data_IF_191993142348
#
_entry.id   IF_191993142348
#
_cell.length_a   1.000
_cell.length_b   1.000
_cell.length_c   1.000
_cell.angle_alpha   90.00
_cell.angle_beta   90.00
_cell.angle_gamma   90.00
#
_symmetry.space_group_name_H-M   'P 1'
#
loop_
_entity.id
_entity.type
_entity.pdbx_description
1 polymer ?
#
# COMPACT_ATOMS: atom_id res chain seq x y z
N UNK A 1 12.05 -15.59 -8.93
CA UNK A 1 10.87 -15.17 -7.86
C UNK A 1 11.43 -13.87 -7.56
N UNK A 2 10.58 -12.99 -7.12
CA UNK A 2 10.54 -11.50 -6.78
C UNK A 2 11.04 -11.21 -5.38
N UNK A 3 11.87 -11.00 -4.60
CA UNK A 3 12.51 -10.66 -3.29
C UNK A 3 12.24 -9.15 -3.04
N UNK A 4 11.79 -8.70 -1.77
CA UNK A 4 11.74 -7.27 -1.26
C UNK A 4 13.18 -7.36 -0.80
N UNK A 5 13.83 -6.19 -0.83
CA UNK A 5 15.08 -6.09 -0.52
C UNK A 5 15.23 -4.71 0.40
N UNK A 6 14.47 -3.36 0.55
CA UNK A 6 14.35 -2.71 1.13
C UNK A 6 13.03 -2.07 1.36
N UNK A 7 12.65 -1.40 2.01
CA UNK A 7 11.20 -0.45 2.32
C UNK A 7 11.06 0.74 3.21
N UNK A 8 10.42 1.37 3.19
CA UNK A 8 10.12 2.51 3.91
C UNK A 8 8.59 3.15 4.11
N UNK A 9 8.12 3.71 5.27
CA UNK A 9 6.71 4.14 5.33
C UNK A 9 6.99 5.91 6.30
N UNK A 10 6.39 6.35 5.30
CA UNK A 10 6.40 8.10 5.64
C UNK A 10 4.86 8.47 5.52
N UNK A 11 4.60 8.52 6.91
CA UNK A 11 3.18 8.32 7.22
C UNK A 11 2.91 10.03 8.84
N UNK A 12 2.24 10.17 9.01
CA UNK A 12 2.20 11.20 10.03
C UNK A 12 2.12 10.32 11.34
N UNK A 13 2.45 8.68 11.26
CA UNK A 13 2.77 8.05 12.26
C UNK A 13 3.90 8.13 12.50
N UNK A 14 4.80 8.50 11.37
CA UNK A 14 6.57 8.22 11.27
C UNK A 14 6.93 8.04 10.33
N UNK A 15 7.94 8.41 10.15
CA UNK A 15 9.50 8.71 8.85
C UNK A 15 9.82 7.57 8.93
N UNK A 16 9.49 6.38 9.39
CA UNK A 16 10.36 5.22 9.17
C UNK A 16 9.04 4.07 9.15
N UNK A 17 9.85 2.53 8.68
CA UNK A 17 8.67 1.11 9.25
C UNK A 17 8.68 1.09 10.14
N UNK A 18 9.72 0.84 10.87
CA UNK A 18 9.44 0.58 12.78
C UNK A 18 9.11 1.13 13.41
N UNK A 19 9.20 2.92 12.95
CA UNK A 19 8.65 3.91 13.38
C UNK A 19 6.53 3.83 13.32
N UNK A 20 6.57 3.38 11.99
CA UNK A 20 5.07 3.31 12.47
C UNK A 20 4.29 2.00 12.28
N UNK A 21 5.43 1.10 12.39
CA UNK A 21 5.18 -0.55 13.03
C UNK A 21 4.57 -0.48 14.94
N UNK A 22 5.86 0.37 15.45
CA UNK A 22 5.84 0.24 16.99
C UNK A 22 4.65 0.96 17.39
N UNK A 23 4.22 2.10 16.59
CA UNK A 23 2.98 2.98 16.43
C UNK A 23 1.73 2.28 16.49
N UNK A 24 1.88 1.34 15.55
CA UNK A 24 0.44 0.50 15.36
C UNK A 24 0.47 -0.39 15.92
N UNK A 25 1.57 -1.05 16.81
CA UNK A 25 1.48 -2.48 17.97
C UNK A 25 1.24 -1.44 18.97
N UNK A 26 1.22 -0.21 19.46
CA UNK A 26 0.90 0.63 20.22
C UNK A 26 -0.84 0.95 20.73
N UNK A 27 -1.51 0.50 19.45
CA UNK A 27 -2.62 0.36 18.93
C UNK A 27 -2.64 2.52 18.61
N UNK A 28 -1.75 3.16 18.36
CA UNK A 28 -1.52 4.67 17.88
C UNK A 28 -2.63 4.73 16.49
N UNK A 29 -3.12 6.18 16.54
CA UNK A 29 -3.49 6.05 15.09
C UNK A 29 -4.18 7.80 14.90
N UNK A 30 -3.60 8.04 13.53
CA UNK A 30 -3.62 10.01 13.29
C UNK A 30 -4.49 10.22 13.04
N UNK A 31 -6.20 9.71 13.15
CA UNK A 31 -6.99 10.11 12.75
C UNK A 31 -7.53 11.17 13.88
N UNK A 32 -7.88 11.79 13.25
CA UNK A 32 -8.29 13.22 13.85
C UNK A 32 -9.48 13.83 13.70
N UNK A 33 -10.42 14.72 14.06
CA UNK A 33 -11.62 15.57 13.50
C UNK A 33 -11.11 17.06 13.17
N UNK A 34 -11.35 17.59 12.26
CA UNK A 34 -10.94 18.66 11.44
C UNK A 34 -12.58 19.51 11.30
N UNK A 35 -11.92 20.69 12.06
CA UNK A 35 -13.94 21.80 12.25
C UNK A 35 -14.07 22.40 10.50
N UNK A 36 -15.20 22.27 10.70
CA UNK A 36 -15.84 23.05 9.37
C UNK A 36 -14.64 24.24 8.79
N UNK A 37 -14.90 24.69 7.75
CA UNK A 37 -13.85 25.74 7.33
C UNK A 37 -12.08 24.90 6.99
N UNK A 38 -11.76 24.30 7.43
CA UNK A 38 -10.58 23.26 7.35
C UNK A 38 -10.45 22.79 5.79
N UNK A 39 -9.08 23.39 4.83
CA UNK A 39 -9.31 23.81 3.59
C UNK A 39 -10.29 24.10 2.86
N UNK A 40 -11.13 25.12 3.55
CA UNK A 40 -12.16 25.94 2.42
C UNK A 40 -13.14 24.60 2.73
N UNK A 41 -13.21 23.33 3.42
CA UNK A 41 -14.18 22.35 3.44
C UNK A 41 -15.66 23.21 4.24
N UNK A 42 -17.00 22.58 3.87
CA UNK A 42 -18.01 23.43 4.82
C UNK A 42 -18.86 22.80 5.75
N UNK A 43 -18.13 21.42 5.97
CA UNK A 43 -18.24 20.58 6.97
C UNK A 43 -16.96 19.87 7.70
N UNK A 44 -17.51 19.57 8.57
CA UNK A 44 -16.19 18.92 9.39
C UNK A 44 -16.02 17.18 8.95
N UNK A 45 -14.88 16.87 9.23
CA UNK A 45 -14.27 15.46 8.60
C UNK A 45 -12.79 15.17 9.41
N UNK A 46 -13.13 13.72 9.48
CA UNK A 46 -11.99 13.12 9.86
C UNK A 46 -11.12 12.39 9.02
N UNK A 47 -9.81 12.65 9.28
CA UNK A 47 -8.61 12.22 8.71
C UNK A 47 -7.18 12.03 9.61
N UNK A 48 -6.33 11.15 9.21
CA UNK A 48 -4.56 11.26 9.43
C UNK A 48 -4.35 12.17 8.37
N UNK A 49 -3.70 13.01 8.59
CA UNK A 49 -3.35 14.56 7.90
C UNK A 49 -1.81 14.19 8.77
N UNK A 50 -0.90 14.93 7.22
CA UNK A 50 0.36 15.48 8.14
C UNK A 50 0.17 16.76 8.85
N UNK A 51 1.50 16.85 10.02
CA UNK A 51 1.38 18.19 10.25
C UNK A 51 2.57 19.11 9.04
N UNK A 52 2.14 19.60 8.81
CA UNK A 52 3.27 20.20 7.61
C UNK A 52 4.41 20.70 7.89
N UNK A 53 4.02 21.91 8.78
CA UNK A 53 5.74 22.08 9.68
C UNK A 53 6.37 21.12 10.50
N UNK A 54 5.99 19.93 10.47
CA UNK A 54 7.28 19.22 10.67
C UNK A 54 7.80 18.21 9.28
N UNK A 55 7.37 18.41 8.47
CA UNK A 55 7.36 18.07 7.21
C UNK A 55 8.83 18.90 6.47
N UNK A 56 9.76 18.07 6.57
CA UNK A 56 11.12 18.17 5.81
C UNK A 56 10.65 19.29 4.82
N UNK A 57 10.96 20.51 5.02
CA UNK A 57 10.96 21.47 3.40
C UNK A 57 12.17 20.84 2.42
N UNK A 58 11.60 20.91 1.51
CA UNK A 58 12.19 20.82 0.32
C UNK A 58 11.92 21.66 -0.92
N UNK A 59 12.48 22.58 -0.67
CA UNK A 59 12.15 23.97 -2.23
C UNK A 59 12.24 23.47 -3.73
N UNK A 60 11.47 24.24 -4.18
CA UNK A 60 10.97 23.81 -5.54
C UNK A 60 9.87 22.46 -5.83
N UNK A 61 9.65 21.70 -4.83
CA UNK A 61 9.16 20.71 -4.79
C UNK A 61 7.79 20.53 -4.28
N UNK A 62 6.64 19.54 -4.57
CA UNK A 62 4.95 20.11 -4.15
C UNK A 62 4.97 19.39 -2.84
N UNK A 63 3.77 19.05 -1.77
CA UNK A 63 3.47 18.40 -0.69
C UNK A 63 3.86 16.62 -0.96
N UNK A 64 3.28 16.37 -1.81
CA UNK A 64 3.27 15.14 -2.77
C UNK A 64 4.87 14.99 -3.19
N UNK A 65 5.04 15.48 -3.53
CA UNK A 65 6.47 15.17 -4.45
C UNK A 65 7.69 15.24 -2.70
N UNK A 66 7.44 16.03 -1.98
CA UNK A 66 8.56 15.92 -0.54
C UNK A 66 8.21 14.56 -0.10
N UNK A 67 7.17 13.94 0.36
CA UNK A 67 6.78 13.21 1.13
C UNK A 67 7.05 11.61 0.05
N UNK A 68 7.15 11.53 -1.30
CA UNK A 68 7.73 10.85 -1.98
C UNK A 68 9.30 10.74 -2.28
N UNK A 69 9.99 11.49 -2.22
CA UNK A 69 11.45 11.82 -2.01
C UNK A 69 11.87 11.38 -0.69
N UNK A 70 10.93 11.76 0.68
CA UNK A 70 11.64 11.24 1.60
C UNK A 70 11.39 9.94 1.74
N UNK A 71 10.43 9.42 1.46
CA UNK A 71 10.26 7.91 1.55
C UNK A 71 10.86 7.19 0.57
N UNK A 72 11.15 7.36 -0.72
CA UNK A 72 11.85 6.69 -1.63
C UNK A 72 13.85 6.82 -1.21
N UNK A 73 14.33 7.93 -0.95
CA UNK A 73 15.23 8.31 -0.30
C UNK A 73 15.95 7.29 0.99
N UNK A 74 14.56 7.17 1.93
CA UNK A 74 15.32 6.52 3.39
C UNK A 74 15.00 4.62 2.69
N UNK A 75 14.22 4.47 1.60
CA UNK A 75 14.07 3.19 1.32
C UNK A 75 15.62 2.58 0.30
N UNK A 76 16.14 3.66 -0.17
CA UNK A 76 17.49 3.70 -1.60
C UNK A 76 18.80 3.66 -0.59
N UNK A 77 18.22 4.67 0.98
CA UNK A 77 19.73 4.10 1.76
C UNK A 77 19.73 3.09 2.49
N UNK A 78 19.07 2.28 2.26
CA UNK A 78 18.95 0.73 2.89
C UNK A 78 19.98 -0.19 1.62
N UNK A 79 20.01 0.06 0.67
CA UNK A 79 20.70 -0.69 -0.27
C UNK A 79 21.84 -0.11 -1.04
N UNK A 80 22.33 -1.01 -2.00
CA UNK A 80 23.54 -0.51 -2.91
C UNK A 80 23.34 -0.28 -4.44
N UNK A 81 22.10 -0.10 -4.31
CA UNK A 81 21.52 -0.19 -6.08
C UNK A 81 22.05 1.14 -6.84
N UNK A 82 22.49 1.10 -7.45
CA UNK A 82 22.75 2.03 -8.78
C UNK A 82 21.40 2.48 -9.41
N UNK A 83 20.89 3.49 -9.21
CA UNK A 83 19.41 4.27 -9.56
C UNK A 83 19.68 4.89 -11.14
N UNK A 84 21.12 5.06 -11.61
CA UNK A 84 21.21 5.22 -13.17
C UNK A 84 21.43 3.76 -13.64
N UNK A 85 20.96 3.08 -13.35
CA UNK A 85 21.45 1.69 -14.58
C UNK A 85 19.74 1.42 -14.90
N UNK A 86 20.28 1.56 -16.37
CA UNK A 86 19.26 1.44 -17.06
C UNK A 86 17.82 0.09 -17.28
N UNK A 87 18.62 -0.77 -15.93
CA UNK A 87 18.00 -2.22 -15.10
C UNK A 87 17.10 -2.04 -13.98
N UNK A 88 17.07 -0.29 -13.53
CA UNK A 88 16.70 0.11 -12.60
C UNK A 88 15.25 0.71 -13.01
N UNK A 89 14.03 0.37 -12.26
CA UNK A 89 12.80 1.18 -12.62
C UNK A 89 12.19 1.76 -11.69
N UNK A 90 11.65 3.34 -11.66
CA UNK A 90 11.15 3.39 -10.57
C UNK A 90 9.43 3.30 -11.11
N UNK A 91 8.61 3.01 -10.33
CA UNK A 91 7.07 2.99 -10.33
C UNK A 91 6.35 3.57 -9.41
N UNK A 92 5.80 4.73 -9.56
CA UNK A 92 4.44 5.86 -8.98
C UNK A 92 3.16 4.97 -8.93
N UNK A 93 2.92 4.92 -8.11
CA UNK A 93 1.61 4.59 -7.59
C UNK A 93 0.72 5.86 -6.94
N UNK A 94 -0.42 6.63 -7.61
CA UNK A 94 -1.12 7.88 -7.02
C UNK A 94 -1.96 7.86 -7.62
N UNK A 95 -3.36 7.97 -6.85
CA UNK A 95 -5.03 8.81 -7.63
C UNK A 95 -4.92 9.73 -8.51
N UNK A 96 -4.28 10.25 -7.43
CA UNK A 96 -4.32 11.76 -8.02
C UNK A 96 -2.66 13.21 -7.80
N UNK A 97 -1.68 12.48 -7.70
CA UNK A 97 -0.36 13.17 -7.56
C UNK A 97 -0.53 13.95 -7.36
N UNK A 98 0.21 15.44 -8.05
CA UNK A 98 -0.72 16.96 -7.60
C UNK A 98 -1.61 17.64 -7.85
N UNK A 99 -2.93 16.66 -7.19
CA UNK A 99 -4.18 17.57 -7.71
C UNK A 99 -4.67 18.81 -6.73
N UNK A 100 -3.60 19.09 -5.32
CA UNK A 100 -4.04 20.12 -4.85
C UNK A 100 -3.40 21.91 -5.27
N UNK A 101 -2.33 21.32 -6.65
CA UNK A 101 -2.23 22.45 -7.44
C UNK A 101 -3.31 23.13 -8.51
N UNK A 102 -4.11 22.69 -8.56
CA UNK A 102 -5.74 22.59 -9.17
C UNK A 102 -6.47 23.88 -8.07
N UNK A 103 -6.07 24.09 -6.91
CA UNK A 103 -6.63 24.97 -6.21
C UNK A 103 -6.12 26.48 -6.35
N UNK A 104 -6.71 27.32 -6.74
CA UNK A 104 -6.14 28.88 -8.06
C UNK A 104 -5.11 29.66 -7.08
N UNK A 105 -5.37 29.22 -5.38
CA UNK A 105 -4.56 29.90 -4.82
C UNK A 105 -2.65 29.42 -4.97
N UNK A 106 -2.71 28.28 -5.76
CA UNK A 106 -1.46 27.87 -6.06
C UNK A 106 -0.33 27.77 -7.55
N UNK A 107 -0.13 29.44 -7.66
CA UNK A 107 0.22 29.59 -8.97
C UNK A 107 2.20 29.49 -8.83
N UNK A 108 2.45 28.67 -8.00
CA UNK A 108 3.57 28.54 -7.94
C UNK A 108 5.17 27.49 -8.78
N UNK A 109 3.70 26.88 -9.36
CA UNK A 109 4.47 25.20 -10.34
C UNK A 109 3.50 25.52 -11.45
N UNK A 110 4.48 24.86 -12.56
CA UNK A 110 3.70 24.88 -14.03
C UNK A 110 2.47 24.14 -13.77
N UNK A 111 1.65 25.05 -14.91
CA UNK A 111 0.37 23.76 -14.71
C UNK A 111 0.16 22.34 -14.90
N UNK A 112 0.72 22.45 -15.84
CA UNK A 112 1.50 20.45 -16.17
C UNK A 112 2.03 19.77 -15.00
N UNK A 113 2.29 20.64 -13.68
CA UNK A 113 3.18 19.67 -13.18
C UNK A 113 2.02 18.98 -11.82
N UNK A 114 0.27 19.39 -12.09
CA UNK A 114 -0.36 18.41 -11.72
C UNK A 114 -0.70 17.21 -12.27
N UNK A 115 -0.46 16.78 -13.21
CA UNK A 115 -0.04 15.21 -14.06
C UNK A 115 0.55 14.37 -13.47
N UNK A 116 0.21 13.46 -12.56
CA UNK A 116 1.27 12.50 -12.28
C UNK A 116 2.14 11.62 -12.91
N UNK A 117 2.25 12.04 -14.52
CA UNK A 117 3.76 11.44 -15.23
C UNK A 117 4.41 12.40 -15.29
N UNK A 118 4.43 13.69 -15.06
CA UNK A 118 5.12 14.80 -14.71
C UNK A 118 5.53 15.00 -13.19
N UNK A 119 4.76 14.81 -12.50
CA UNK A 119 5.00 14.44 -11.08
C UNK A 119 6.36 12.83 -10.72
N UNK A 120 6.17 12.38 -11.57
CA UNK A 120 6.97 11.33 -11.47
C UNK A 120 8.13 11.42 -12.29
N UNK A 121 8.66 12.22 -13.40
CA UNK A 121 9.60 12.54 -13.94
C UNK A 121 10.21 13.23 -12.93
N UNK A 122 9.69 14.33 -12.08
CA UNK A 122 10.65 15.26 -11.44
C UNK A 122 10.99 14.81 -10.24
N UNK A 123 10.41 13.82 -9.64
CA UNK A 123 10.80 12.71 -8.42
C UNK A 123 11.94 12.15 -9.37
N UNK A 124 11.84 11.36 -10.34
CA UNK A 124 12.88 10.33 -11.43
C UNK A 124 14.15 11.25 -11.03
N UNK A 125 13.95 12.28 -11.54
CA UNK A 125 15.35 13.20 -11.86
C UNK A 125 16.18 13.74 -10.79
N UNK A 126 15.40 13.78 -9.58
CA UNK A 126 15.92 14.10 -8.06
C UNK A 126 16.75 12.97 -7.39
N UNK A 127 16.76 12.21 -7.91
CA UNK A 127 17.25 10.89 -8.00
C UNK A 127 18.39 10.45 -8.93
N UNK A 128 18.32 11.07 -10.20
CA UNK A 128 19.07 10.77 -11.50
C UNK A 128 18.70 9.72 -11.78
N UNK A 129 17.13 8.41 -11.82
CA UNK A 129 16.67 7.93 -12.52
C UNK A 129 16.84 8.09 -14.26
N UNK A 130 17.50 6.99 -14.77
CA UNK A 130 18.00 7.43 -16.15
C UNK A 130 16.77 6.79 -17.19
N UNK A 131 15.65 5.83 -16.56
CA UNK A 131 14.76 5.42 -17.01
C UNK A 131 13.63 6.09 -16.97
N UNK A 132 12.99 6.22 -17.88
CA UNK A 132 11.09 7.15 -17.53
C UNK A 132 10.85 6.25 -16.79
N UNK A 133 9.99 6.86 -15.69
CA UNK A 133 9.17 6.53 -15.07
C UNK A 133 8.04 5.86 -14.89
N UNK A 134 7.28 4.62 -14.38
CA UNK A 134 5.78 3.83 -14.80
C UNK A 134 5.26 4.45 -13.69
N UNK A 135 3.77 5.51 -14.04
CA UNK A 135 2.87 6.02 -13.33
C UNK A 135 2.08 4.52 -13.53
N UNK A 136 1.20 4.09 -12.24
CA UNK A 136 0.39 3.44 -11.82
C UNK A 136 -0.62 4.48 -10.97
N UNK A 137 -1.78 4.60 -11.80
CA UNK A 137 -3.41 5.31 -11.00
C UNK A 137 -4.49 4.41 -11.48
N UNK A 138 -4.85 3.43 -10.59
CA UNK A 138 -6.26 2.52 -11.14
C UNK A 138 -6.91 2.63 -9.48
N UNK A 139 -7.37 3.44 -9.56
CA UNK A 139 -8.29 4.33 -8.22
C UNK A 139 -7.72 3.88 -7.08
N UNK A 140 -8.11 3.35 -6.05
CA UNK A 140 -7.11 2.63 -4.63
C UNK A 140 -7.09 0.96 -4.27
N UNK A 141 -6.96 0.22 -5.88
CA UNK A 141 -5.67 -0.31 -5.80
C UNK A 141 -4.39 -0.33 -6.32
N UNK A 142 -4.21 0.72 -6.38
CA UNK A 142 -3.19 1.37 -7.39
C UNK A 142 -1.87 1.07 -6.70
N UNK A 143 -1.51 0.82 -5.68
CA UNK A 143 -0.84 0.53 -4.87
C UNK A 143 -0.40 -1.05 -4.74
N UNK A 144 -1.25 -1.48 -5.07
CA UNK A 144 -0.86 -3.28 -4.96
C UNK A 144 -0.77 -3.43 -6.79
N UNK A 145 -1.57 -2.79 -7.47
CA UNK A 145 -1.29 -2.88 -9.46
C UNK A 145 0.02 -2.63 -9.30
N UNK A 146 0.55 -1.37 -8.82
CA UNK A 146 2.10 -0.88 -8.73
C UNK A 146 3.11 -2.42 -8.86
N UNK A 147 2.77 -2.81 -7.75
CA UNK A 147 3.59 -4.18 -7.09
C UNK A 147 3.75 -4.93 -7.84
N UNK A 148 2.18 -5.77 -8.50
CA UNK A 148 1.85 -6.67 -9.47
C UNK A 148 2.70 -6.39 -11.01
N UNK A 149 3.02 -4.96 -11.13
CA UNK A 149 3.04 -4.13 -12.40
C UNK A 149 4.73 -4.87 -12.09
N UNK A 150 5.51 -4.13 -11.19
CA UNK A 150 6.68 -4.03 -11.28
C UNK A 150 7.27 -5.76 -10.90
N UNK A 151 6.27 -6.61 -9.86
CA UNK A 151 6.79 -8.24 -9.81
C UNK A 151 6.87 -8.30 -11.54
N UNK A 152 5.96 -8.47 -12.40
CA UNK A 152 5.84 -9.14 -14.01
C UNK A 152 6.69 -8.37 -15.02
N UNK A 153 7.24 -7.07 -14.73
CA UNK A 153 8.58 -6.33 -15.33
C UNK A 153 9.58 -7.04 -14.83
N UNK A 154 9.70 -7.53 -14.24
CA UNK A 154 10.98 -8.07 -13.72
C UNK A 154 11.36 -9.84 -13.66
N UNK A 155 9.88 -9.66 -13.62
CA UNK A 155 9.87 -11.69 -14.53
C UNK A 155 9.98 -11.64 -15.59
N UNK A 156 9.69 -10.71 -16.38
CA UNK A 156 9.53 -10.87 -18.00
C UNK A 156 10.99 -10.02 -18.39
N UNK A 157 12.33 -9.93 -17.65
CA UNK A 157 13.62 -9.56 -17.67
C UNK A 157 13.37 -7.99 -18.09
N UNK A 158 12.23 -7.18 -18.40
CA UNK A 158 12.22 -5.79 -18.52
C UNK A 158 12.78 -4.92 -17.27
N UNK A 159 13.18 -4.95 -16.20
CA UNK A 159 14.09 -4.71 -15.12
C UNK A 159 14.81 -5.67 -14.55
N UNK A 160 15.41 -5.53 -13.66
CA UNK A 160 16.00 -6.14 -12.27
C UNK A 160 15.38 -5.78 -11.59
N UNK A 161 15.55 -4.51 -11.01
CA UNK A 161 15.26 -3.84 -9.66
C UNK A 161 13.88 -3.08 -10.16
N UNK A 162 12.47 -2.96 -9.24
CA UNK A 162 11.54 -2.18 -9.12
C UNK A 162 11.96 -1.14 -7.78
N UNK A 163 11.98 0.07 -7.67
CA UNK A 163 11.58 1.00 -6.96
C UNK A 163 9.93 1.21 -7.08
N UNK A 164 8.67 1.04 -6.47
CA UNK A 164 7.71 1.10 -6.13
C UNK A 164 7.30 2.33 -4.93
N UNK A 165 7.41 2.62 -5.11
CA UNK A 165 6.62 3.79 -4.40
C UNK A 165 5.24 4.15 -4.26
N UNK A 166 4.39 4.45 -3.41
CA UNK A 166 3.03 4.71 -3.22
C UNK A 166 2.84 5.93 -2.91
N UNK A 167 1.93 6.87 -2.85
CA UNK A 167 1.50 8.36 -2.51
C UNK A 167 0.34 8.83 -2.75
N UNK A 168 -0.33 9.49 -1.90
CA UNK A 168 -1.22 10.67 -1.83
C UNK A 168 -1.12 11.20 -0.44
N UNK A 169 -1.62 12.48 -1.25
CA UNK A 169 -1.45 13.64 0.21
C UNK A 169 -3.62 14.07 -0.22
N UNK A 170 -3.80 14.68 1.20
CA UNK A 170 -5.34 15.62 0.66
C UNK A 170 -5.03 16.33 0.35
N UNK A 171 -6.01 16.91 -0.40
CA UNK A 171 -6.87 18.67 -0.97
C UNK A 171 -8.59 18.35 -0.84
N UNK A 172 -9.56 19.62 -0.71
CA UNK A 172 -10.11 19.87 -1.19
C UNK A 172 -11.10 19.05 -1.92
N UNK A 173 -10.18 19.18 -2.91
CA UNK A 173 -10.90 18.32 -4.16
C UNK A 173 -11.35 16.87 -3.79
N UNK A 174 -10.10 16.49 -3.07
CA UNK A 174 -10.44 14.86 -2.63
C UNK A 174 -11.79 14.46 -1.80
N UNK A 175 -11.12 15.80 -0.45
CA UNK A 175 -12.43 15.48 -0.03
C UNK A 175 -14.11 15.22 0.17
N UNK A 176 -13.77 16.85 -0.91
CA UNK A 176 -15.01 17.15 -1.36
C UNK A 176 -15.77 15.75 -2.04
N UNK A 177 -14.81 15.12 -2.89
CA UNK A 177 -15.34 14.12 -4.13
C UNK A 177 -15.92 13.26 -3.03
N UNK A 178 -14.85 12.95 -2.05
CA UNK A 178 -15.10 11.65 -1.12
C UNK A 178 -16.81 12.00 -0.38
N UNK A 179 -16.73 13.47 0.04
CA UNK A 179 -17.99 13.85 0.94
C UNK A 179 -19.20 13.42 0.07
N UNK A 180 -19.48 14.02 -1.61
CA UNK A 180 -20.52 13.92 -2.48
C UNK A 180 -20.93 12.46 -2.89
N UNK A 181 -19.81 11.43 -2.68
CA UNK A 181 -20.11 10.03 -2.27
C UNK A 181 -20.77 9.56 -1.15
N UNK A 182 -20.69 10.21 -0.37
CA UNK A 182 -21.22 10.03 0.90
C UNK A 182 -20.73 8.53 1.90
N UNK A 183 -19.65 9.16 1.31
CA UNK A 183 -18.45 7.50 1.78
C UNK A 183 -17.00 8.16 2.83
N UNK A 184 -17.43 8.98 3.08
CA UNK A 184 -16.87 9.45 4.72
C UNK A 184 -17.68 9.19 5.76
N UNK A 185 -16.94 8.80 6.95
CA UNK A 185 -17.26 8.65 7.89
C UNK A 185 -17.05 10.19 9.10
N UNK A 186 -18.13 10.45 9.69
CA UNK A 186 -17.81 11.82 10.44
C UNK A 186 -16.87 11.50 11.59
N UNK A 187 -17.03 10.42 12.55
CA UNK A 187 -16.18 9.42 13.01
C UNK A 187 -15.33 8.53 12.56
N UNK A 188 -13.95 8.47 14.03
CA UNK A 188 -13.07 7.14 13.15
C UNK A 188 -13.84 6.08 12.81
N UNK A 189 -12.94 5.49 11.57
CA UNK A 189 -13.38 4.47 11.08
C UNK A 189 -13.12 3.29 11.65
N UNK A 190 -14.90 2.09 11.61
CA UNK A 190 -14.74 0.83 12.12
C UNK A 190 -14.95 -0.16 11.08
N UNK A 191 -14.06 -0.74 10.13
CA UNK A 191 -14.15 -2.07 9.51
C UNK A 191 -14.56 -3.05 9.77
N UNK A 192 -15.53 -3.59 8.89
CA UNK A 192 -16.30 -4.45 9.46
C UNK A 192 -17.23 -4.55 10.61
N UNK A 193 -17.21 -3.76 11.14
CA UNK A 193 -18.09 -3.59 12.26
C UNK A 193 -19.63 -3.28 11.75
N UNK A 194 -20.49 -3.71 13.30
CA UNK A 194 -21.82 -3.08 12.92
C UNK A 194 -21.81 -1.89 12.77
N UNK A 195 -21.71 -1.32 13.86
CA UNK A 195 -21.87 0.76 13.53
C UNK A 195 -20.99 1.57 12.85
N UNK A 196 -20.27 1.02 11.61
CA UNK A 196 -19.41 1.48 10.63
C UNK A 196 -20.25 2.05 9.91
N UNK A 197 -19.74 3.66 10.02
CA UNK A 197 -20.46 4.59 9.12
C UNK A 197 -20.03 5.38 7.37
N UNK A 198 -18.78 5.11 7.44
CA UNK A 198 -17.67 5.18 6.23
C UNK A 198 -16.33 5.12 6.91
N UNK A 199 -15.68 5.51 5.93
CA UNK A 199 -14.20 5.37 5.85
C UNK A 199 -13.76 6.70 5.73
N UNK A 200 -12.52 7.22 6.52
CA UNK A 200 -11.69 8.02 6.73
C UNK A 200 -10.66 8.08 5.78
N UNK A 201 -10.29 9.87 5.52
CA UNK A 201 -9.17 9.90 4.21
C UNK A 201 -7.48 9.66 4.94
N UNK A 202 -6.58 9.63 4.39
CA UNK A 202 -5.25 9.80 5.18
C UNK A 202 -4.28 9.78 3.77
N UNK A 203 -3.32 10.40 4.84
CA UNK A 203 -1.74 11.07 3.54
C UNK A 203 -0.46 9.90 4.22
N UNK A 204 0.00 9.35 2.83
CA UNK A 204 0.76 8.45 3.49
C UNK A 204 1.59 9.15 1.70
N UNK A 205 3.49 8.25 1.63
CA UNK A 205 4.16 7.91 0.90
C UNK A 205 4.83 6.27 1.68
N UNK A 206 4.72 5.27 1.12
CA UNK A 206 5.49 4.26 1.05
C UNK A 206 5.77 3.68 0.30
N UNK A 207 7.54 3.41 0.29
CA UNK A 207 8.46 2.44 -0.75
C UNK A 207 8.81 1.23 -0.34
N UNK A 208 8.50 0.35 -1.62
CA UNK A 208 8.90 -0.79 -1.21
C UNK A 208 9.92 -1.12 -2.34
N UNK A 209 10.91 -1.57 -2.41
CA UNK A 209 12.45 -2.25 -3.86
C UNK A 209 12.43 -3.56 -3.61
N UNK A 210 12.14 -4.17 -4.56
CA UNK A 210 11.93 -5.47 -5.01
C UNK A 210 12.81 -5.83 -6.53
N UNK A 211 14.10 -7.07 -6.25
CA UNK A 211 14.74 -7.24 -7.06
C UNK A 211 14.43 -9.04 -7.44
N UNK A 212 15.49 -8.78 -8.93
CA UNK A 212 15.06 -10.53 -9.64
C UNK A 212 16.03 -11.37 -8.26
N UNK A 213 15.45 -12.37 -7.78
CA UNK A 213 16.31 -13.58 -7.66
C UNK A 213 17.23 -14.34 -8.08
N UNK A 214 18.64 -14.06 -8.33
CA UNK A 214 19.88 -14.64 -9.30
C UNK A 214 19.25 -16.14 -8.37
N UNK A 215 19.41 -17.15 -9.45
CA UNK A 215 19.40 -18.92 -9.51
C UNK A 215 20.80 -19.09 -8.89
N UNK A 216 21.13 -19.71 -7.25
CA UNK A 216 22.23 -20.07 -6.68
C UNK A 216 23.58 -20.30 -8.11
N UNK A 217 23.32 -21.18 -8.95
CA UNK A 217 24.19 -21.06 -10.01
C UNK A 217 25.11 -20.33 -10.99
N UNK A 218 23.99 -19.15 -11.30
CA UNK A 218 24.50 -18.03 -11.84
C UNK A 218 25.40 -16.91 -11.38
N UNK A 219 25.63 -16.93 -9.91
CA UNK A 219 26.59 -15.92 -9.36
C UNK A 219 27.77 -16.35 -9.30
N UNK A 220 28.45 -17.32 -9.89
CA UNK A 220 29.58 -18.26 -9.91
C UNK A 220 30.31 -17.15 -10.61
N UNK A 221 30.03 -17.06 -11.92
CA UNK A 221 30.81 -16.77 -13.46
C UNK A 221 31.24 -15.15 -13.10
N UNK A 222 30.24 -14.28 -13.44
CA UNK A 222 30.52 -12.60 -13.32
C UNK A 222 31.37 -12.40 -11.78
N UNK A 223 31.00 -12.64 -10.78
CA UNK A 223 32.04 -12.22 -9.48
C UNK A 223 33.12 -12.43 -9.64
N UNK A 224 34.16 -13.08 -10.31
CA UNK A 224 35.62 -13.09 -10.58
C UNK A 224 36.48 -11.96 -10.75
N UNK A 225 36.06 -10.98 -10.60
CA UNK A 225 36.57 -9.53 -10.65
C UNK A 225 36.13 -8.49 -10.03
N UNK A 226 35.20 -8.65 -8.86
CA UNK A 226 35.05 -7.49 -8.08
C UNK A 226 35.41 -8.31 -6.20
N UNK A 227 36.52 -7.45 -5.97
CA UNK A 227 37.28 -7.52 -4.91
C UNK A 227 36.26 -7.51 -3.57
N UNK A 228 37.02 -8.54 -2.60
CA UNK A 228 36.13 -9.12 -1.39
C UNK A 228 35.96 -8.29 0.06
N UNK A 229 34.78 -8.23 0.53
CA UNK A 229 34.36 -8.33 1.61
C UNK A 229 33.04 -8.29 1.63
N UNK A 230 32.58 -9.62 1.71
CA UNK A 230 31.02 -10.14 2.44
C UNK A 230 30.87 -11.45 2.34
N UNK A 231 31.89 -12.28 2.03
CA UNK A 231 31.62 -13.86 2.65
C UNK A 231 32.32 -14.05 4.04
N UNK A 232 31.45 -14.01 5.19
CA UNK A 232 31.40 -14.18 6.27
C UNK A 232 30.09 -13.96 7.04
N UNK A 233 28.75 -14.59 6.45
CA UNK A 233 27.56 -15.02 8.14
C UNK A 233 26.95 -15.95 7.24
N UNK A 234 26.95 -17.08 7.94
CA UNK A 234 26.04 -18.12 7.58
C UNK A 234 24.67 -18.47 8.13
N UNK A 235 23.78 -16.95 8.27
CA UNK A 235 22.75 -17.39 8.07
C UNK A 235 21.75 -16.94 7.36
N UNK A 236 21.02 -17.89 7.15
CA UNK A 236 20.40 -17.67 5.80
C UNK A 236 19.00 -16.53 5.79
N UNK A 237 19.49 -15.55 5.24
CA UNK A 237 18.90 -14.20 5.71
C UNK A 237 17.14 -14.76 5.17
N UNK A 238 16.02 -15.13 6.28
CA UNK A 238 14.89 -15.06 5.89
C UNK A 238 14.41 -14.14 4.77
N UNK A 239 14.22 -14.28 3.54
CA UNK A 239 13.55 -12.91 3.15
C UNK A 239 12.02 -12.95 2.14
N UNK A 240 11.70 -12.05 2.24
CA UNK A 240 9.98 -11.68 1.39
C UNK A 240 10.17 -11.76 0.31
N UNK A 241 9.45 -12.60 -0.22
CA UNK A 241 8.71 -12.82 -1.81
C UNK A 241 7.39 -12.89 -2.10
N UNK A 242 7.26 -11.89 -3.39
CA UNK A 242 5.82 -11.96 -3.78
C UNK A 242 5.90 -12.74 -4.58
N UNK A 243 4.66 -13.47 -4.29
CA UNK A 243 4.77 -14.69 -5.10
C UNK A 243 3.35 -15.10 -6.27
N UNK A 244 2.32 -14.11 -5.92
CA UNK A 244 1.39 -13.98 -7.89
C UNK A 244 0.84 -12.82 -6.60
N UNK A 245 0.29 -12.35 -7.90
CA UNK A 245 -0.76 -11.64 -7.72
C UNK A 245 -1.71 -11.10 -8.68
N UNK A 246 -2.60 -10.33 -8.54
CA UNK A 246 -3.84 -10.49 -9.88
C UNK A 246 -4.70 -9.19 -9.39
N UNK A 247 -4.90 -8.47 -11.07
CA UNK A 247 -6.08 -7.56 -11.14
C UNK A 247 -7.13 -8.17 -11.55
N UNK A 248 -8.29 -7.73 -11.05
CA UNK A 248 -9.54 -8.03 -11.89
C UNK A 248 -10.87 -7.10 -11.81
N UNK A 249 -11.64 -6.97 -12.81
CA UNK A 249 -12.83 -5.92 -12.82
C UNK A 249 -14.18 -6.58 -12.38
N UNK A 250 -14.81 -6.53 -11.88
CA UNK A 250 -16.52 -7.13 -11.53
C UNK A 250 -17.18 -5.94 -12.87
N UNK A 251 -16.93 -5.27 -12.80
CA UNK A 251 -17.75 -4.45 -13.96
C UNK A 251 -19.41 -4.35 -14.06
N UNK A 252 -19.72 -4.11 -12.29
CA UNK A 252 -20.64 -4.38 -11.52
C UNK A 252 -21.00 -2.31 -12.10
N UNK A 253 -20.61 -1.16 -11.08
CA UNK A 253 -21.16 0.13 -10.76
C UNK A 253 -19.97 0.77 -10.80
N UNK A 254 -19.78 1.80 -11.27
CA UNK A 254 -18.85 3.06 -10.89
C UNK A 254 -17.78 3.36 -9.07
N UNK A 255 -18.71 2.94 -8.68
CA UNK A 255 -18.62 3.72 -7.39
C UNK A 255 -19.60 2.54 -6.24
N UNK A 256 -19.94 1.82 -6.45
CA UNK A 256 -20.40 0.18 -5.86
C UNK A 256 -19.85 -0.92 -6.17
N UNK A 257 -19.17 -2.10 -4.90
CA UNK A 257 -18.69 -3.34 -5.43
C UNK A 257 -19.84 -4.21 -6.04
N UNK A 258 -19.25 -4.91 -6.86
CA UNK A 258 -20.29 -6.11 -6.79
C UNK A 258 -21.04 -6.72 -5.75
N UNK A 259 -22.03 -6.75 -5.16
CA UNK A 259 -22.32 -7.47 -3.82
C UNK A 259 -22.43 -8.87 -3.66
N UNK A 260 -21.66 -9.86 -4.56
CA UNK A 260 -21.63 -11.09 -4.57
C UNK A 260 -19.84 -11.28 -4.33
N UNK A 261 -18.86 -9.73 -4.24
CA UNK A 261 -17.71 -9.68 -4.32
C UNK A 261 -16.90 -10.64 -5.98
N UNK A 262 -17.53 -10.85 -7.07
CA UNK A 262 -17.36 -11.39 -7.95
C UNK A 262 -15.17 -10.85 -8.44
N UNK A 263 -15.36 -9.64 -8.79
CA UNK A 263 -14.13 -9.16 -9.04
C UNK A 263 -12.96 -9.40 -8.34
N UNK A 264 -13.22 -9.45 -6.54
CA UNK A 264 -12.29 -9.72 -5.52
C UNK A 264 -12.03 -10.91 -5.40
N UNK A 265 -13.11 -11.87 -5.86
CA UNK A 265 -12.91 -13.36 -5.29
C UNK A 265 -12.31 -14.29 -6.45
N UNK A 266 -12.50 -13.43 -8.01
CA UNK A 266 -11.31 -13.97 -8.92
C UNK A 266 -10.08 -13.23 -8.52
N UNK A 267 -9.61 -12.25 -8.36
CA UNK A 267 -8.89 -11.94 -7.91
C UNK A 267 -8.07 -12.88 -6.83
N UNK A 268 -8.67 -13.21 -6.16
CA UNK A 268 -8.05 -13.84 -4.93
C UNK A 268 -7.59 -15.05 -5.24
N UNK A 269 -8.57 -15.82 -5.81
CA UNK A 269 -8.32 -17.28 -6.63
C UNK A 269 -7.34 -17.15 -7.88
N UNK A 270 -6.94 -16.67 -7.98
CA UNK A 270 -6.02 -16.03 -9.29
C UNK A 270 -4.32 -15.97 -8.48
N UNK A 271 -4.09 -15.11 -7.12
CA UNK A 271 -3.10 -14.63 -6.52
C UNK A 271 -3.00 -15.82 -5.43
N UNK A 272 -4.03 -16.84 -4.41
CA UNK A 272 -3.92 -17.88 -4.12
C UNK A 272 -3.12 -19.30 -4.73
N UNK A 273 -3.74 -19.02 -6.10
CA UNK A 273 -3.58 -19.97 -6.55
C UNK A 273 -3.62 -21.75 -6.02
N UNK A 274 -2.88 -22.89 -5.94
CA UNK A 274 -2.72 -23.67 -4.43
C UNK A 274 -2.17 -23.50 -3.95
N UNK A 275 -2.30 -22.71 -3.17
CA UNK A 275 -1.58 -22.66 -1.89
C UNK A 275 -2.95 -22.44 -0.96
N UNK A 276 -2.54 -23.60 0.18
CA UNK A 276 -3.62 -23.50 1.24
C UNK A 276 -3.78 -22.56 2.24
N UNK A 277 -5.40 -22.50 2.15
CA UNK A 277 -5.77 -21.63 3.41
C UNK A 277 -5.05 -21.31 4.77
N UNK A 278 -4.20 -22.92 5.24
CA UNK A 278 -3.79 -23.22 6.56
C UNK A 278 -2.70 -22.74 6.65
N UNK A 279 -1.95 -21.91 5.26
CA UNK A 279 -0.54 -21.70 5.30
C UNK A 279 -0.58 -19.77 5.56
N UNK A 280 -1.86 -19.37 5.03
CA UNK A 280 -2.00 -17.84 5.42
C UNK A 280 -2.25 -17.59 7.09
N UNK A 281 -0.96 -16.54 7.48
CA UNK A 281 -1.17 -16.08 8.57
C UNK A 281 -2.33 -15.06 8.65
N UNK A 282 -2.54 -14.29 8.05
CA UNK A 282 -3.91 -13.66 7.66
C UNK A 282 -4.45 -13.17 6.05
N UNK A 283 -5.43 -12.34 6.04
CA UNK A 283 -5.86 -11.79 4.92
C UNK A 283 -5.21 -10.11 5.49
N UNK A 284 -5.05 -9.26 5.38
CA UNK A 284 -4.67 -8.15 4.95
C UNK A 284 -5.60 -7.69 3.92
N UNK A 285 -7.43 -6.98 4.44
CA UNK A 285 -8.48 -6.38 3.13
C UNK A 285 -8.22 -5.51 3.32
N UNK A 286 -8.73 -4.97 2.11
CA UNK A 286 -9.59 -3.14 1.91
C UNK A 286 -9.85 -2.66 3.17
N UNK A 287 -11.17 -3.51 3.73
CA UNK A 287 -11.46 -2.94 5.21
C UNK A 287 -11.97 -1.55 5.21
N UNK A 288 -12.86 -0.64 4.12
CA UNK A 288 -12.76 0.65 4.32
C UNK A 288 -13.89 1.26 5.45
N UNK A 289 -14.74 0.10 5.80
CA UNK A 289 -15.82 0.49 7.28
C UNK A 289 -17.42 1.13 6.47
N UNK A 290 -17.32 0.77 5.21
CA UNK A 290 -18.62 1.51 4.23
C UNK A 290 -18.68 0.29 4.49
N UNK A 291 -20.26 0.24 4.25
CA UNK A 291 -21.64 -0.46 4.16
C UNK A 291 -21.33 -1.71 3.17
N UNK A 292 -20.87 -0.88 1.86
CA UNK A 292 -20.98 -1.85 0.25
C UNK A 292 -20.06 -2.78 0.30
N UNK A 293 -18.43 -2.23 0.96
CA UNK A 293 -16.90 -2.68 0.32
C UNK A 293 -16.44 -3.93 1.64
N UNK A 294 -16.99 -3.58 2.76
CA UNK A 294 -17.04 -4.40 3.83
C UNK A 294 -17.67 -5.84 3.81
N UNK A 295 -18.75 -5.82 3.22
CA UNK A 295 -19.87 -7.11 2.83
C UNK A 295 -19.56 -7.26 1.61
N UNK A 296 -18.83 -6.65 0.58
CA UNK A 296 -18.48 -7.43 -0.72
C UNK A 296 -17.38 -7.89 -0.39
N UNK A 297 -16.32 -7.81 0.64
CA UNK A 297 -14.89 -8.31 0.82
C UNK A 297 -15.60 -9.45 1.64
N UNK A 298 -16.38 -9.48 2.65
CA UNK A 298 -17.20 -10.33 3.59
C UNK A 298 -17.31 -12.19 2.56
N UNK A 299 -17.94 -11.61 1.49
CA UNK A 299 -18.62 -12.30 0.64
C UNK A 299 -17.49 -13.14 -0.35
N UNK A 300 -16.93 -12.26 -0.65
CA UNK A 300 -15.31 -13.02 -1.53
C UNK A 300 -14.75 -13.92 -0.79
N UNK A 301 -14.07 -13.59 0.56
CA UNK A 301 -13.77 -14.36 1.28
C UNK A 301 -14.21 -15.90 1.81
N UNK A 302 -15.43 -15.41 1.95
CA UNK A 302 -16.42 -17.16 1.84
C UNK A 302 -16.59 -17.84 0.68
N UNK A 303 -16.55 -17.34 -0.86
CA UNK A 303 -16.86 -17.92 -1.81
C UNK A 303 -15.22 -18.20 -2.02
N UNK A 304 -14.33 -18.07 -1.64
CA UNK A 304 -12.59 -17.93 -1.72
C UNK A 304 -12.80 -19.41 -0.56
N UNK A 305 -13.42 -19.80 0.16
CA UNK A 305 -13.35 -20.70 1.55
C UNK A 305 -12.17 -20.72 2.44
N UNK A 306 -12.34 -19.24 2.58
CA UNK A 306 -11.10 -18.67 3.71
C UNK A 306 -11.76 -18.08 4.63
N UNK A 307 -12.79 -17.98 5.37
CA UNK A 307 -13.61 -17.54 6.63
C UNK A 307 -12.73 -17.81 7.98
N UNK A 308 -12.07 -19.10 7.74
CA UNK A 308 -11.37 -19.43 9.06
C UNK A 308 -10.18 -18.62 9.13
N UNK A 309 -9.76 -17.89 8.18
CA UNK A 309 -8.24 -17.39 8.15
C UNK A 309 -8.54 -15.90 9.03
N UNK A 310 -7.71 -15.54 9.68
CA UNK A 310 -8.02 -14.19 10.27
C UNK A 310 -7.84 -13.09 9.71
N UNK A 311 -8.57 -12.06 9.25
CA UNK A 311 -8.74 -11.01 8.85
C UNK A 311 -8.54 -9.79 9.51
N UNK A 312 -7.71 -8.67 8.85
CA UNK A 312 -7.15 -7.59 9.40
C UNK A 312 -7.69 -6.39 8.44
N UNK A 313 -7.67 -5.22 9.28
CA UNK A 313 -8.04 -3.65 8.25
C UNK A 313 -7.18 -2.77 8.64
N UNK A 314 -6.28 -2.02 8.36
CA UNK A 314 -4.99 -1.31 9.03
C UNK A 314 -5.69 0.48 8.58
N UNK A 315 -6.87 0.44 8.41
CA UNK A 315 -7.30 1.70 7.83
C UNK A 315 -8.12 2.76 9.29
N UNK A 316 -8.04 1.93 10.03
CA UNK A 316 -8.49 2.70 11.66
C UNK A 316 -7.27 3.44 12.28
N UNK A 317 -5.95 3.10 11.57
CA UNK A 317 -4.59 4.05 12.29
C UNK A 317 -4.41 4.55 11.58
N UNK A 318 -4.18 4.57 10.05
CA UNK A 318 -3.81 5.24 8.84
C UNK A 318 -5.21 6.68 8.22
N UNK A 319 -6.60 5.97 8.25
CA UNK A 319 -7.78 6.20 7.73
C UNK A 319 -7.06 5.23 5.92
N UNK A 320 -7.89 5.99 4.85
CA UNK A 320 -7.30 5.53 3.58
C UNK A 320 -6.44 6.07 2.93
N UNK A 321 -4.97 5.95 2.71
CA UNK A 321 -3.59 6.19 2.01
C UNK A 321 -3.96 6.49 0.54
N UNK A 322 -5.54 5.88 0.00
CA UNK A 322 -5.66 5.79 -1.34
C UNK A 322 -4.36 4.88 -2.30
N UNK A 323 -3.75 6.20 -3.63
CA UNK A 323 -2.63 5.41 -3.63
C UNK A 323 -1.34 4.44 -3.06
N UNK A 324 -1.12 5.18 -1.70
CA UNK A 324 -0.39 4.67 -0.21
C UNK A 324 -0.54 3.31 0.04
N UNK A 325 -1.81 3.07 0.09
CA UNK A 325 -2.75 1.86 0.63
C UNK A 325 -1.82 0.49 0.19
N UNK A 326 -2.06 0.12 -0.81
CA UNK A 326 -1.33 -0.90 -1.20
C UNK A 326 0.07 -1.85 -0.97
N UNK A 327 0.87 -0.47 -0.68
CA UNK A 327 2.55 -0.53 -0.42
C UNK A 327 2.67 -0.14 1.02
N UNK A 328 1.93 0.88 1.86
CA UNK A 328 2.17 0.88 2.98
C UNK A 328 1.49 -0.39 3.82
N UNK A 329 0.35 -1.02 3.43
CA UNK A 329 0.11 -1.67 4.31
C UNK A 329 0.51 -3.42 4.24
N UNK A 330 0.91 -3.58 2.79
CA UNK A 330 2.00 -4.59 2.92
C UNK A 330 3.11 -4.63 2.98
N UNK A 331 3.92 -3.65 3.06
CA UNK A 331 4.87 -3.45 4.06
C UNK A 331 4.51 -3.71 6.00
N UNK A 332 3.47 -3.01 6.10
CA UNK A 332 3.69 -3.28 7.50
C UNK A 332 2.67 -4.91 8.01
N UNK A 333 2.31 -5.70 7.08
CA UNK A 333 1.89 -7.02 6.81
C UNK A 333 3.19 -7.70 6.65
N UNK A 334 4.31 -7.26 6.07
CA UNK A 334 5.27 -7.95 6.43
C UNK A 334 6.03 -7.85 8.00
N UNK A 335 6.21 -6.69 8.50
CA UNK A 335 6.92 -6.53 9.38
C UNK A 335 5.44 -7.38 10.64
N UNK A 336 4.70 -7.45 10.37
CA UNK A 336 3.80 -8.18 11.61
C UNK A 336 4.25 -9.44 11.43
N UNK A 337 4.10 -10.10 10.08
CA UNK A 337 4.67 -11.66 10.20
C UNK A 337 5.81 -11.93 10.91
N UNK A 338 6.98 -10.84 10.30
CA UNK A 338 8.34 -10.90 11.00
C UNK A 338 8.26 -10.97 12.65
N UNK A 339 7.51 -10.24 13.20
CA UNK A 339 7.41 -9.94 15.05
C UNK A 339 6.32 -11.06 15.11
N UNK A 340 6.26 -12.02 14.57
CA UNK A 340 4.90 -13.24 14.91
C UNK A 340 3.79 -12.95 15.39
N UNK A 341 3.36 -11.78 14.41
CA UNK A 341 2.07 -10.74 14.99
C UNK A 341 0.90 -10.82 13.89
N UNK A 342 -0.39 -10.70 14.00
CA UNK A 342 -1.62 -10.42 13.45
C UNK A 342 -1.77 -8.98 14.14
N UNK A 343 -1.82 -8.05 13.31
CA UNK A 343 -2.03 -6.77 13.79
C UNK A 343 -3.59 -6.92 13.71
N UNK A 344 -4.40 -6.18 14.91
CA UNK A 344 -5.75 -6.05 15.02
C UNK A 344 -6.29 -5.25 14.32
N UNK A 345 -7.73 -4.74 14.26
CA UNK A 345 -8.37 -3.97 13.18
C UNK A 345 -9.15 -3.07 14.33
N UNK A 346 -8.07 -2.00 14.23
CA UNK A 346 -8.73 -0.90 15.38
C UNK A 346 -10.26 -0.43 14.70
N UNK A 347 -10.82 0.08 15.99
CA UNK A 347 -12.82 -0.08 15.92
C UNK A 347 -13.28 -1.21 15.77
N UNK A 348 -12.69 -2.21 15.43
CA UNK A 348 -13.96 -3.18 15.44
C UNK A 348 -13.85 -4.06 16.63
N UNK A 349 -15.44 -3.99 17.26
CA UNK A 349 -15.92 -4.67 18.04
C UNK A 349 -16.69 -5.59 18.03
N UNK A 350 -18.04 -5.51 17.37
CA UNK A 350 -18.73 -6.59 16.58
C UNK A 350 -18.76 -6.89 15.14
N UNK A 351 -19.21 -7.74 14.59
CA UNK A 351 -19.40 -8.28 13.26
C UNK A 351 -20.44 -7.26 12.88
N UNK A 352 -20.24 -6.96 11.81
CA UNK A 352 -21.08 -6.09 11.29
C UNK A 352 -21.89 -6.51 9.31
N UNK A 353 -21.51 -7.64 9.14
CA UNK A 353 -21.20 -7.94 7.62
C UNK A 353 -22.08 -9.52 8.17
N UNK A 354 -22.70 -10.06 5.95
CA UNK A 354 -23.42 -11.09 6.54
C UNK A 354 -22.68 -12.82 6.98
N UNK A 355 -21.48 -12.37 5.53
CA UNK A 355 -20.27 -13.38 5.96
C UNK A 355 -19.67 -13.73 7.62
N UNK A 356 -19.63 -14.66 7.57
CA UNK A 356 -18.95 -14.56 9.30
C UNK A 356 -17.28 -14.90 8.96
N UNK A 357 -16.72 -13.31 8.69
CA UNK A 357 -15.51 -13.88 8.44
C UNK A 357 -14.52 -13.29 9.81
N UNK A 358 -13.59 -14.00 9.97
CA UNK A 358 -12.83 -13.99 11.28
C UNK A 358 -12.02 -12.74 11.79
N UNK A 359 -12.47 -11.36 11.75
CA UNK A 359 -11.93 -10.30 12.11
C UNK A 359 -11.30 -10.26 13.61
N UNK A 360 -9.63 -9.93 12.94
CA UNK A 360 -8.94 -9.91 14.49
C UNK A 360 -9.02 -7.92 15.18
N UNK A 361 -10.05 -8.15 15.94
CA UNK A 361 -10.27 -7.09 16.66
C UNK A 361 -9.06 -7.12 17.67
N UNK A 362 -8.01 -7.69 17.76
CA UNK A 362 -6.83 -7.20 19.38
C UNK A 362 -5.80 -7.83 17.78
N UNK A 363 -4.61 -7.82 18.63
CA UNK A 363 -3.38 -8.01 18.29
C UNK A 363 -3.27 -9.73 18.49
N UNK A 364 -3.24 -10.28 17.80
CA UNK A 364 -2.54 -12.15 18.03
C UNK A 364 -1.33 -12.64 17.60
N UNK A 365 -0.96 -13.64 18.42
CA UNK A 365 0.17 -14.31 17.82
C UNK A 365 0.29 -15.20 16.81
N UNK A 366 1.14 -15.05 15.70
CA UNK A 366 1.37 -16.59 14.50
C UNK A 366 2.69 -16.26 14.36
N UNK A 367 2.72 -18.41 13.94
CA UNK A 367 4.13 -18.46 13.33
C UNK A 367 3.85 -18.70 11.70
N UNK A 368 2.61 -18.69 11.05
CA UNK A 368 2.82 -18.73 9.61
C UNK A 368 3.59 -17.44 9.35
N UNK A 369 3.67 -17.63 7.63
CA UNK A 369 4.88 -16.87 7.31
C UNK A 369 4.08 -16.34 5.84
N UNK A 370 3.01 -16.59 5.55
CA UNK A 370 2.60 -15.91 4.60
C UNK A 370 1.39 -15.06 4.79
N UNK A 371 0.77 -13.93 3.87
CA UNK A 371 -0.54 -13.62 4.02
C UNK A 371 -0.87 -13.18 2.72
N UNK A 372 -2.04 -12.75 2.60
CA UNK A 372 -2.92 -12.31 0.96
C UNK A 372 -2.80 -10.96 1.47
N UNK A 373 -2.96 -10.04 0.99
CA UNK A 373 -3.59 -8.48 0.72
C UNK A 373 -4.41 -7.99 -0.33
N UNK A 374 -5.79 -7.72 0.12
CA UNK A 374 -6.12 -7.14 -0.82
C UNK A 374 -7.06 -5.65 -0.66
N UNK A 375 -7.39 -5.52 -2.15
CA UNK A 375 -7.88 -4.29 -1.93
C UNK A 375 -8.37 -4.15 -3.33
N UNK A 376 -9.94 -3.16 -2.99
CA UNK A 376 -10.94 -3.14 -3.77
C UNK A 376 -10.75 -1.22 -4.47
N UNK A 377 -11.43 -1.06 -5.40
CA UNK A 377 -11.79 0.50 -5.61
C UNK A 377 -12.98 0.61 -6.17
N UNK A 378 -12.81 1.70 -6.99
CA UNK A 378 -13.97 2.62 -7.73
C UNK A 378 -13.36 2.29 -9.18
N UNK A 379 -14.73 1.96 -9.70
CA UNK A 379 -14.65 1.39 -10.99
C UNK A 379 -14.75 0.29 -11.16
N UNK A 380 -14.98 -0.99 -9.88
CA UNK A 380 -14.69 -2.14 -9.71
C UNK A 380 -13.88 -2.88 -10.04
N UNK A 381 -12.51 -2.36 -9.54
CA UNK A 381 -11.48 -2.83 -9.70
C UNK A 381 -11.11 -3.45 -8.29
N UNK A 382 -10.25 -4.73 -8.62
CA UNK A 382 -10.28 -5.35 -7.18
C UNK A 382 -8.81 -5.99 -7.76
N UNK A 383 -7.81 -5.93 -6.60
CA UNK A 383 -6.38 -6.99 -6.87
C UNK A 383 -6.22 -7.59 -5.27
N UNK A 384 -5.31 -8.62 -5.47
CA UNK A 384 -5.09 -9.59 -4.08
C UNK A 384 -3.85 -9.87 -4.91
N UNK A 385 -2.72 -10.26 -4.06
CA UNK A 385 -1.20 -10.14 -4.49
C UNK A 385 -0.98 -11.55 -3.00
N UNK A 386 0.00 -12.53 -3.02
CA UNK A 386 0.08 -13.61 -1.82
C UNK A 386 1.34 -13.02 -1.59
N UNK A 387 1.94 -13.20 -0.63
CA UNK A 387 3.34 -12.58 0.14
C UNK A 387 3.78 -13.78 0.59
N UNK A 388 5.36 -14.62 0.66
CA UNK A 388 5.56 -15.72 1.41
C UNK A 388 6.80 -14.81 1.89
N UNK A 389 7.13 -15.50 3.06
CA UNK A 389 8.72 -15.29 3.94
C UNK A 389 9.07 -16.82 3.92
N UNK A 390 10.44 -16.61 3.14
CA UNK A 390 10.88 -18.01 3.53
C UNK A 390 12.37 -18.31 2.78
N UNK A 391 13.37 -19.07 3.35
CA UNK A 391 14.55 -19.22 2.55
C UNK A 391 13.87 -19.74 1.14
N UNK A 392 15.15 -19.66 0.26
CA UNK A 392 14.89 -20.52 -0.87
C UNK A 392 15.03 -21.89 -0.79
N UNK A 393 13.48 -22.50 -1.34
CA UNK A 393 14.35 -23.66 -1.78
C UNK A 393 14.39 -23.94 -3.13
#
# INVERSE_FOLDING_TARGET
>A
MIRKIADNIYSPLGVTTAENYAAVKQGRSMLRSYPAGTMDLPEAFTASLFDWGRVEPLDGYTRFERIVIQSVGRALAQTDIDVHSDRVLFVLSTTKGNVELLDSRSQQFPADRVLPGVAARVIAAYFGFCREPLVVSNACISGLSAQITAMRLIESGACDVAVVCGADVQSRFIISGFGSFKALSPMECRPFDIERLGLNLGEAAATVIYERREKRGERREERGKATGRRAQLGNERIEWYAVCGAVRNDAFHISGPSPKGEGSYRAIRAALGDTPADELAFINVHGTSTMYNDEMESAAIDRAGLLDVPVNSLKGYYGHTMGAAGVLETILSMAAVDDGCILGTRGYEELGVSHRVRVSGQHAATTKQSFLKLLSGFGGCNAAMLFKKGGAQ
#
